data_IF_388625786782
#
_entry.id   IF_388625786782
#
_cell.length_a   1.000
_cell.length_b   1.000
_cell.length_c   1.000
_cell.angle_alpha   90.00
_cell.angle_beta   90.00
_cell.angle_gamma   90.00
#
_symmetry.space_group_name_H-M   'P 1'
#
loop_
_entity.id
_entity.type
_entity.pdbx_description
1 polymer ?
#
# COMPACT_ATOMS: atom_id res chain seq x y z
N UNK A 1 21.62 34.46 27.00
CA UNK A 1 21.61 32.93 26.52
C UNK A 1 20.49 31.97 27.31
N UNK A 2 19.57 32.57 28.71
CA UNK A 2 18.86 31.21 29.28
C UNK A 2 17.12 32.19 28.79
N UNK A 3 16.88 32.86 27.95
CA UNK A 3 15.53 33.03 27.58
C UNK A 3 15.31 32.02 25.97
N UNK A 4 16.16 31.90 25.60
CA UNK A 4 15.66 30.62 24.50
C UNK A 4 15.68 29.43 24.77
N UNK A 5 16.47 28.80 26.11
CA UNK A 5 16.17 27.31 26.75
C UNK A 5 14.87 27.67 27.28
N UNK A 6 14.31 28.44 28.07
CA UNK A 6 13.02 28.48 28.47
C UNK A 6 11.63 28.22 27.40
N UNK A 7 11.62 29.21 26.08
CA UNK A 7 10.79 28.62 25.15
C UNK A 7 10.54 27.66 24.47
N UNK A 8 12.42 27.17 24.17
CA UNK A 8 12.21 25.81 23.92
C UNK A 8 11.64 24.41 24.94
N UNK A 9 11.65 24.80 26.05
CA UNK A 9 10.99 23.54 26.96
C UNK A 9 9.53 24.29 26.79
N UNK A 10 8.93 25.36 27.12
CA UNK A 10 7.31 25.48 26.78
C UNK A 10 6.30 25.35 25.33
N UNK A 11 7.65 25.33 24.37
CA UNK A 11 7.39 25.09 22.98
C UNK A 11 7.58 23.41 22.91
N UNK A 12 8.50 22.90 23.73
CA UNK A 12 8.45 20.74 23.88
C UNK A 12 7.14 20.46 24.93
N UNK A 13 6.99 21.39 25.55
CA UNK A 13 5.57 20.80 26.55
C UNK A 13 4.37 20.99 25.96
N UNK A 14 4.03 22.28 25.27
CA UNK A 14 3.01 22.22 24.50
C UNK A 14 2.22 21.43 23.50
N UNK A 15 3.75 20.69 22.35
CA UNK A 15 3.63 19.69 21.69
C UNK A 15 3.46 18.46 22.20
N UNK A 16 4.37 18.05 23.51
CA UNK A 16 3.79 17.03 24.42
C UNK A 16 1.78 17.26 25.04
N UNK A 17 1.70 17.97 25.12
CA UNK A 17 0.52 18.15 25.33
C UNK A 17 -0.90 17.97 24.26
N UNK A 18 -0.40 18.56 22.93
CA UNK A 18 -1.02 18.35 21.90
C UNK A 18 -0.76 16.68 21.58
N UNK A 19 0.35 15.89 21.62
CA UNK A 19 0.44 14.65 21.37
C UNK A 19 -0.49 13.63 22.36
N UNK A 20 -0.40 14.14 23.72
CA UNK A 20 -1.10 13.19 24.39
C UNK A 20 -2.70 13.40 24.13
N UNK A 21 -3.22 14.84 23.83
CA UNK A 21 -4.74 14.96 23.61
C UNK A 21 -5.14 13.82 22.42
N UNK A 22 -4.40 13.83 21.30
CA UNK A 22 -4.01 13.09 20.01
C UNK A 22 -4.66 12.06 20.62
N UNK A 23 -3.48 11.68 21.52
CA UNK A 23 -3.57 9.85 21.90
C UNK A 23 -5.24 9.64 22.97
N UNK A 24 -5.39 10.16 23.56
CA UNK A 24 -6.59 10.25 24.17
C UNK A 24 -7.73 10.12 23.32
N UNK A 25 -7.81 10.89 21.70
CA UNK A 25 -8.93 11.42 20.94
C UNK A 25 -8.77 9.64 19.81
N UNK A 26 -7.62 9.38 20.21
CA UNK A 26 -7.38 8.12 19.48
C UNK A 26 -8.01 6.69 20.08
N UNK A 27 -7.94 6.58 21.33
CA UNK A 27 -8.48 5.60 22.14
C UNK A 27 -10.20 5.56 22.31
N UNK A 28 -10.77 7.17 22.63
CA UNK A 28 -11.73 7.50 22.59
C UNK A 28 -12.90 7.25 21.26
N UNK A 29 -12.57 8.39 20.44
CA UNK A 29 -13.11 8.08 19.33
C UNK A 29 -12.47 8.76 17.86
N UNK A 30 -12.00 7.81 17.38
CA UNK A 30 -11.16 7.50 16.05
C UNK A 30 -11.59 9.17 14.85
N UNK A 31 -12.57 9.51 15.17
CA UNK A 31 -13.80 9.84 14.38
C UNK A 31 -13.03 11.43 14.61
N UNK A 32 -12.74 12.06 15.90
CA UNK A 32 -12.71 13.60 16.27
C UNK A 32 -11.46 13.92 16.81
N UNK A 33 -10.19 13.03 15.92
CA UNK A 33 -8.96 13.54 15.53
C UNK A 33 -8.96 14.85 14.93
N UNK A 34 -7.87 16.36 15.77
CA UNK A 34 -7.28 16.93 15.04
C UNK A 34 -6.51 16.82 14.08
N UNK A 35 -6.24 17.37 13.10
CA UNK A 35 -5.07 17.12 12.47
C UNK A 35 -3.85 16.80 12.89
N UNK A 36 -3.13 15.38 12.64
CA UNK A 36 -2.36 14.99 13.67
C UNK A 36 -0.96 16.10 13.72
N UNK A 37 -0.51 16.02 14.72
CA UNK A 37 0.97 16.20 15.21
C UNK A 37 1.82 15.59 14.20
N UNK A 38 2.59 15.96 13.42
CA UNK A 38 3.07 15.09 11.80
C UNK A 38 1.63 15.10 11.24
N UNK A 39 1.77 16.16 9.81
CA UNK A 39 1.33 16.18 8.88
C UNK A 39 0.55 15.28 8.09
N UNK A 40 0.38 13.68 8.29
CA UNK A 40 -0.33 12.69 7.35
C UNK A 40 -1.23 12.47 7.49
N UNK A 41 -2.21 12.09 6.20
CA UNK A 41 -3.46 11.79 5.95
C UNK A 41 -3.40 10.58 6.92
N UNK A 42 -5.03 10.29 7.45
CA UNK A 42 -4.99 9.11 8.01
C UNK A 42 -4.46 7.72 6.47
N UNK A 43 -4.17 6.71 7.56
CA UNK A 43 -3.62 5.77 6.44
C UNK A 43 -5.71 4.85 5.83
N UNK A 44 -5.30 5.05 4.14
CA UNK A 44 -6.93 4.24 3.55
C UNK A 44 -6.80 2.78 4.61
N UNK A 45 -8.21 2.79 4.37
CA UNK A 45 -8.50 1.24 4.73
C UNK A 45 -8.03 0.40 4.16
N UNK A 46 -7.61 -1.21 4.68
CA UNK A 46 -7.32 -1.92 3.83
C UNK A 46 -9.01 -2.58 3.52
N UNK A 47 -8.64 -3.47 2.15
CA UNK A 47 -9.48 -4.64 1.78
C UNK A 47 -8.97 -5.52 1.90
N UNK A 48 -9.35 -6.90 2.49
CA UNK A 48 -8.83 -8.20 2.40
C UNK A 48 -9.77 -9.32 1.45
N UNK A 49 -8.36 -10.04 0.69
CA UNK A 49 -9.38 -10.64 -0.44
C UNK A 49 -8.26 -12.22 -0.70
N UNK A 50 -8.89 -12.94 -1.34
CA UNK A 50 -8.43 -13.92 -1.34
C UNK A 50 -7.34 -14.48 -2.67
N UNK A 51 -5.96 -14.90 -2.71
CA UNK A 51 -5.52 -15.16 -4.40
C UNK A 51 -5.17 -16.65 -4.23
N UNK A 52 -4.82 -17.34 -5.67
CA UNK A 52 -4.27 -18.46 -5.64
C UNK A 52 -2.35 -17.90 -5.92
N UNK A 53 -1.75 -18.43 -4.69
CA UNK A 53 -0.14 -17.93 -5.35
C UNK A 53 0.54 -18.63 -6.47
N UNK A 54 1.59 -18.15 -6.97
CA UNK A 54 2.54 -18.58 -8.27
C UNK A 54 4.00 -19.38 -7.75
N UNK A 55 4.16 -18.88 -6.58
CA UNK A 55 5.19 -20.09 -6.08
C UNK A 55 5.23 -20.78 -5.16
N UNK A 56 3.83 -21.10 -4.58
CA UNK A 56 3.34 -22.00 -3.42
C UNK A 56 2.59 -22.96 -4.35
N UNK A 57 2.62 -24.44 -4.34
CA UNK A 57 1.83 -25.33 -5.00
C UNK A 57 0.70 -25.63 -3.80
N UNK A 58 -0.64 -25.03 -4.01
CA UNK A 58 -1.37 -25.72 -3.20
C UNK A 58 -2.34 -26.70 -4.12
N UNK A 59 -3.62 -26.78 -3.07
CA UNK A 59 -4.54 -28.26 -3.81
C UNK A 59 -5.32 -27.17 -4.41
N UNK A 60 -6.39 -28.14 -5.30
CA UNK A 60 -7.16 -27.03 -6.14
C UNK A 60 -8.54 -26.23 -4.85
N UNK A 61 -8.45 -25.39 -5.32
CA UNK A 61 -9.56 -24.28 -4.38
C UNK A 61 -8.96 -24.27 -3.15
N UNK A 62 -8.00 -24.09 -2.90
CA UNK A 62 -6.70 -23.13 -1.65
C UNK A 62 -6.54 -22.11 -2.07
N UNK A 63 -6.21 -20.95 -1.33
CA UNK A 63 -6.34 -19.78 -1.08
C UNK A 63 -5.37 -19.11 0.03
N UNK A 64 -4.78 -18.14 -0.68
CA UNK A 64 -3.98 -17.39 0.55
C UNK A 64 -4.61 -16.07 0.39
N UNK A 65 -4.87 -15.62 1.90
CA UNK A 65 -5.21 -14.25 2.22
C UNK A 65 -3.87 -12.83 2.08
N UNK A 66 -4.25 -12.18 1.41
CA UNK A 66 -3.86 -10.64 0.84
C UNK A 66 -4.90 -9.46 1.24
N UNK A 67 -4.16 -8.63 1.46
CA UNK A 67 -4.39 -7.46 1.70
C UNK A 67 -3.80 -6.14 0.75
N UNK A 68 -4.69 -5.43 -0.02
CA UNK A 68 -4.39 -3.82 -0.23
C UNK A 68 -5.16 -2.63 0.45
N UNK A 69 -4.66 -1.60 -0.46
CA UNK A 69 -5.19 -0.21 0.32
C UNK A 69 -6.68 -0.19 -0.85
N UNK A 70 -7.56 -0.38 0.27
CA UNK A 70 -9.26 -0.50 -0.29
C UNK A 70 -9.41 0.50 -1.83
N UNK A 71 -8.84 2.02 -1.50
CA UNK A 71 -9.07 2.45 -2.88
C UNK A 71 -7.96 2.08 -3.82
N UNK A 72 -7.04 1.19 -3.98
CA UNK A 72 -5.93 1.09 -4.86
C UNK A 72 -7.00 -0.52 -5.49
N UNK A 73 -7.63 -1.54 -4.89
CA UNK A 73 -8.54 -2.73 -5.01
C UNK A 73 -9.29 -2.16 -5.68
N UNK A 74 -10.50 -1.25 -5.01
CA UNK A 74 -11.79 -0.99 -6.02
C UNK A 74 -11.32 -0.23 -7.49
N UNK A 75 -10.20 0.37 -7.67
CA UNK A 75 -9.28 1.06 -8.74
C UNK A 75 -9.15 0.23 -10.06
N UNK A 76 -8.70 -1.08 -9.44
CA UNK A 76 -7.89 -1.93 -10.06
C UNK A 76 -8.33 -3.39 -9.89
N UNK A 77 -9.41 -3.64 -9.29
CA UNK A 77 -10.03 -4.82 -9.30
C UNK A 77 -10.57 -5.42 -10.73
N UNK A 78 -10.81 -4.53 -11.57
CA UNK A 78 -11.14 -4.95 -12.76
C UNK A 78 -10.00 -5.30 -13.85
N UNK A 79 -9.08 -4.98 -13.59
CA UNK A 79 -7.96 -5.20 -14.33
C UNK A 79 -7.42 -6.26 -13.82
N UNK A 80 -7.83 -7.48 -12.79
CA UNK A 80 -7.42 -8.33 -12.54
C UNK A 80 -8.39 -9.42 -12.04
N UNK A 81 -8.85 -9.42 -13.08
CA UNK A 81 -10.61 -10.21 -13.23
C UNK A 81 -10.28 -11.94 -13.45
N UNK A 82 -10.15 -12.41 -12.17
CA UNK A 82 -10.11 -14.39 -12.14
C UNK A 82 -8.82 -14.74 -11.62
N UNK A 83 -8.63 -13.49 -10.91
CA UNK A 83 -6.94 -13.29 -9.93
C UNK A 83 -7.01 -13.53 -8.51
N UNK A 84 -8.26 -12.78 -8.20
CA UNK A 84 -8.39 -13.20 -6.83
C UNK A 84 -10.11 -13.40 -6.53
N UNK A 85 -10.20 -14.11 -4.96
CA UNK A 85 -11.65 -13.98 -4.75
C UNK A 85 -11.91 -13.21 -3.75
N UNK A 86 -13.13 -12.26 -3.61
CA UNK A 86 -13.52 -11.55 -2.21
C UNK A 86 -13.64 -12.34 -1.07
N UNK A 87 -14.35 -13.44 -1.22
CA UNK A 87 -14.88 -13.90 -0.48
C UNK A 87 -14.40 -15.38 -0.29
N UNK A 88 -14.19 -16.46 0.41
CA UNK A 88 -13.97 -18.02 0.34
C UNK A 88 -15.18 -18.38 1.49
N UNK A 89 -16.06 -19.32 1.09
CA UNK A 89 -16.96 -19.64 1.53
C UNK A 89 -16.13 -20.65 2.77
N UNK A 90 -15.37 -21.99 2.81
CA UNK A 90 -14.70 -22.61 3.62
C UNK A 90 -13.37 -22.10 4.01
N UNK A 91 -13.68 -21.82 5.41
CA UNK A 91 -12.12 -21.58 6.26
C UNK A 91 -11.21 -22.01 6.29
N UNK A 92 -11.57 -24.15 6.15
CA UNK A 92 -10.41 -24.70 5.79
C UNK A 92 -9.56 -24.61 4.34
N UNK A 93 -9.90 -24.18 3.95
CA UNK A 93 -9.41 -23.67 2.05
C UNK A 93 -8.66 -22.50 2.36
N UNK A 94 -8.57 -21.54 3.62
CA UNK A 94 -7.66 -20.44 3.49
C UNK A 94 -6.39 -20.86 3.64
N UNK A 95 -4.92 -20.95 3.53
CA UNK A 95 -3.96 -21.46 4.04
C UNK A 95 -3.29 -20.49 4.50
N UNK A 96 -2.81 -19.94 6.34
CA UNK A 96 -2.11 -19.14 6.19
C UNK A 96 -0.60 -19.21 6.05
N UNK A 97 0.02 -18.63 5.26
CA UNK A 97 1.84 -18.61 4.69
C UNK A 97 2.62 -17.66 5.60
N UNK A 98 3.49 -18.07 6.23
CA UNK A 98 4.30 -17.32 7.23
C UNK A 98 5.17 -16.67 6.21
N UNK A 99 5.68 -15.52 6.86
CA UNK A 99 6.56 -14.28 5.88
C UNK A 99 6.10 -14.76 4.32
N UNK A 100 5.03 -15.32 3.98
CA UNK A 100 4.77 -15.09 2.91
C UNK A 100 4.27 -13.44 2.21
N UNK A 101 4.82 -13.15 0.86
CA UNK A 101 4.42 -11.97 0.60
C UNK A 101 3.67 -12.38 -1.32
N UNK A 102 2.64 -11.80 -1.20
CA UNK A 102 1.79 -11.99 -2.58
C UNK A 102 2.93 -11.09 -4.04
N UNK A 103 2.74 -11.66 -5.02
CA UNK A 103 3.06 -10.56 -6.54
C UNK A 103 1.91 -9.56 -6.19
N UNK A 104 2.62 -8.11 -6.83
CA UNK A 104 2.09 -7.03 -6.59
C UNK A 104 1.90 -6.41 -7.51
N UNK A 105 1.15 -5.80 -8.40
CA UNK A 105 1.19 -4.88 -9.15
C UNK A 105 1.59 -3.12 -8.60
N UNK A 106 2.29 -2.58 -9.05
CA UNK A 106 2.81 -1.18 -8.26
C UNK A 106 2.39 0.09 -9.33
N UNK A 107 1.42 0.89 -9.32
CA UNK A 107 0.84 1.58 -10.28
C UNK A 107 1.41 2.90 -9.82
N UNK A 108 2.16 4.09 -10.48
CA UNK A 108 2.47 5.03 -10.41
C UNK A 108 2.14 6.09 -11.27
N UNK A 109 1.10 6.62 -10.96
CA UNK A 109 0.26 8.39 -11.85
C UNK A 109 0.74 9.30 -11.27
N UNK A 110 0.69 9.89 -12.31
CA UNK A 110 0.58 11.46 -11.92
C UNK A 110 2.15 12.04 -11.64
N UNK A 111 3.20 11.40 -12.61
CA UNK A 111 4.46 11.83 -12.52
C UNK A 111 4.83 12.50 -13.41
N UNK A 112 5.39 13.33 -13.32
CA UNK A 112 5.38 14.46 -14.72
C UNK A 112 6.83 14.29 -15.07
N UNK A 113 6.97 14.71 -16.22
CA UNK A 113 8.70 14.59 -17.14
C UNK A 113 9.41 16.03 -16.23
N UNK A 114 8.82 16.91 -16.18
CA UNK A 114 9.07 17.97 -15.55
C UNK A 114 9.05 18.19 -14.31
N UNK A 115 10.44 18.29 -13.26
CA UNK A 115 10.49 18.38 -11.96
C UNK A 115 10.20 19.47 -11.36
N UNK A 116 9.83 20.07 -10.19
CA UNK A 116 9.72 20.90 -9.91
C UNK A 116 10.74 20.91 -8.68
N UNK A 117 11.48 21.91 -8.47
CA UNK A 117 12.69 22.08 -7.30
C UNK A 117 11.83 22.20 -6.02
N UNK A 118 12.49 21.30 -5.23
CA UNK A 118 11.33 21.64 -4.02
C UNK A 118 12.61 21.28 -2.58
N UNK A 119 12.91 21.91 -2.07
CA UNK A 119 13.75 22.01 -0.71
C UNK A 119 13.21 20.47 0.48
N UNK A 120 14.21 19.62 0.35
CA UNK A 120 14.40 18.76 1.72
C UNK A 120 13.84 19.26 2.94
N UNK A 121 12.95 19.36 3.79
CA UNK A 121 12.76 19.40 5.11
C UNK A 121 13.64 18.75 5.87
N UNK A 122 14.74 18.14 5.57
CA UNK A 122 15.37 16.99 6.30
C UNK A 122 17.00 17.30 6.71
N UNK A 123 17.07 18.07 5.12
CA UNK A 123 18.68 17.96 5.11
C UNK A 123 18.74 19.88 4.38
N UNK A 124 17.75 20.11 3.99
CA UNK A 124 17.52 21.37 3.22
C UNK A 124 18.23 21.67 2.06
N UNK A 125 18.58 20.74 1.35
CA UNK A 125 18.99 20.35 -0.02
C UNK A 125 17.96 20.74 -1.20
N UNK A 126 18.16 21.67 -1.98
CA UNK A 126 16.85 21.18 -3.28
C UNK A 126 17.26 20.28 -4.04
N UNK A 127 16.13 19.14 -3.97
CA UNK A 127 15.36 18.54 -4.82
C UNK A 127 14.86 18.46 -6.31
N UNK A 128 15.26 17.72 -7.30
CA UNK A 128 13.35 17.83 -8.05
C UNK A 128 12.76 16.89 -7.82
N UNK A 129 11.52 17.70 -7.56
CA UNK A 129 10.05 16.27 -7.20
C UNK A 129 9.75 16.29 -8.77
N UNK A 130 9.65 14.81 -8.69
CA UNK A 130 8.37 15.00 -10.35
C UNK A 130 7.34 14.48 -9.99
N UNK A 131 7.17 14.43 -8.56
CA UNK A 131 5.12 14.30 -8.29
C UNK A 131 4.82 12.97 -8.42
N UNK A 132 4.21 12.17 -8.56
CA UNK A 132 3.04 11.29 -8.67
C UNK A 132 2.97 10.49 -7.24
N UNK A 133 1.83 9.84 -7.46
CA UNK A 133 1.05 9.18 -6.20
C UNK A 133 1.48 7.27 -6.22
N UNK A 134 2.19 6.65 -6.17
CA UNK A 134 1.80 5.10 -5.90
C UNK A 134 1.04 4.29 -5.26
N UNK A 135 0.92 3.35 -5.86
CA UNK A 135 -0.28 2.76 -4.93
C UNK A 135 -0.10 0.83 -5.17
N UNK A 136 -0.63 0.21 -4.78
CA UNK A 136 0.06 -1.37 -4.80
C UNK A 136 -1.29 -2.23 -4.74
N UNK A 137 -1.66 -3.08 -5.13
CA UNK A 137 -2.49 -4.15 -5.56
C UNK A 137 -1.59 -5.42 -5.80
N UNK A 138 -2.11 -6.39 -4.72
CA UNK A 138 -2.04 -8.03 -5.18
C UNK A 138 -2.46 -8.85 -6.14
N UNK A 139 -2.16 -9.88 -6.87
CA UNK A 139 -2.71 -10.82 -8.02
C UNK A 139 -2.30 -11.93 -7.71
N UNK A 140 -2.96 -12.74 -7.78
CA UNK A 140 -2.40 -14.15 -7.74
C UNK A 140 -2.33 -14.93 -9.28
N UNK A 141 -2.45 -16.13 -9.49
CA UNK A 141 -2.94 -16.84 -10.57
C UNK A 141 -4.41 -16.58 -11.07
N UNK A 142 -4.50 -17.02 -12.47
CA UNK A 142 -5.63 -17.76 -12.67
C UNK A 142 -6.38 -18.92 -12.88
N UNK A 143 -5.57 -19.48 -12.75
CA UNK A 143 -5.65 -21.03 -13.15
C UNK A 143 -4.08 -21.64 -12.69
N UNK A 144 -4.40 -23.07 -12.77
CA UNK A 144 -3.23 -24.03 -11.78
C UNK A 144 -2.01 -23.94 -13.05
N UNK A 145 -2.31 -23.71 -14.32
CA UNK A 145 -1.09 -23.57 -15.44
C UNK A 145 -0.88 -22.24 -15.30
N UNK A 146 -1.12 -21.03 -14.77
CA UNK A 146 -0.76 -19.93 -15.46
C UNK A 146 0.93 -19.72 -14.74
N UNK A 147 1.80 -19.41 -15.64
CA UNK A 147 2.81 -18.91 -15.19
C UNK A 147 3.25 -17.14 -14.83
N UNK A 148 3.50 -16.87 -13.55
CA UNK A 148 3.93 -15.91 -12.90
C UNK A 148 4.24 -14.51 -14.24
N UNK A 149 5.23 -14.92 -15.28
CA UNK A 149 4.96 -14.03 -16.31
C UNK A 149 4.37 -13.71 -17.15
N UNK A 150 3.54 -14.74 -17.47
CA UNK A 150 2.48 -14.23 -17.95
C UNK A 150 1.36 -13.83 -17.29
N UNK A 151 1.09 -14.02 -16.27
CA UNK A 151 0.22 -13.66 -15.39
C UNK A 151 0.65 -11.67 -15.28
N UNK A 152 1.76 -11.47 -14.66
CA UNK A 152 2.24 -9.94 -14.65
C UNK A 152 2.66 -9.56 -15.74
N UNK A 153 2.63 -9.79 -16.87
CA UNK A 153 2.53 -9.06 -18.47
C UNK A 153 0.95 -8.72 -18.72
N UNK A 154 -0.06 -9.43 -18.29
CA UNK A 154 -1.01 -9.31 -18.72
C UNK A 154 -1.66 -8.46 -17.46
N UNK A 155 -1.44 -8.51 -16.48
CA UNK A 155 -1.94 -7.51 -15.26
C UNK A 155 -1.26 -5.96 -15.65
N UNK A 156 -0.49 -5.79 -16.13
CA UNK A 156 0.77 -4.95 -16.67
C UNK A 156 0.09 -4.58 -17.84
N UNK A 157 -0.69 -4.85 -18.84
CA UNK A 157 -0.69 -4.69 -19.73
C UNK A 157 -2.15 -4.09 -19.48
N UNK A 158 -3.17 -4.54 -18.89
CA UNK A 158 -4.61 -4.42 -18.40
C UNK A 158 -4.66 -3.18 -17.92
N UNK A 159 -3.81 -2.92 -16.88
CA UNK A 159 -3.69 -1.83 -16.05
C UNK A 159 -2.99 0.02 -16.85
N UNK A 160 -2.23 -0.62 -18.17
CA UNK A 160 -1.58 -0.04 -18.99
C UNK A 160 -2.60 0.71 -19.62
N UNK A 161 -3.27 -0.07 -20.22
CA UNK A 161 -4.82 0.41 -21.07
C UNK A 161 -6.14 1.07 -19.99
N UNK A 162 -6.22 0.95 -18.77
CA UNK A 162 -6.81 1.74 -18.28
C UNK A 162 -6.40 2.99 -17.62
N UNK A 163 -4.83 2.90 -17.29
CA UNK A 163 -4.30 4.28 -16.87
C UNK A 163 -3.63 4.97 -17.67
N UNK A 164 -3.67 5.61 -18.93
CA UNK A 164 -2.79 6.25 -20.06
C UNK A 164 -2.37 6.88 -19.16
N UNK A 165 -0.68 6.35 -19.36
CA UNK A 165 0.23 7.27 -18.65
C UNK A 165 1.08 7.35 -16.72
N UNK A 166 0.41 5.84 -16.64
CA UNK A 166 0.85 5.54 -15.62
C UNK A 166 2.11 4.71 -15.77
N UNK A 167 3.26 4.25 -14.72
CA UNK A 167 4.07 3.77 -14.66
C UNK A 167 3.67 2.16 -13.92
N UNK A 168 3.69 1.37 -14.50
CA UNK A 168 3.57 -0.20 -13.61
C UNK A 168 4.52 -0.97 -13.86
N UNK A 169 5.40 -1.24 -12.06
CA UNK A 169 6.50 -1.91 -11.79
C UNK A 169 5.77 -3.11 -11.53
N UNK A 170 6.11 -4.53 -11.65
CA UNK A 170 5.95 -5.33 -10.83
C UNK A 170 6.53 -6.38 -10.00
N UNK A 171 6.47 -6.13 -8.97
CA UNK A 171 6.95 -7.11 -7.28
C UNK A 171 6.66 -8.11 -7.71
N UNK A 172 7.61 -9.32 -7.76
CA UNK A 172 7.51 -10.77 -7.59
C UNK A 172 6.98 -11.18 -6.21
N UNK A 173 6.40 -12.79 -6.52
CA UNK A 173 6.29 -13.44 -5.34
C UNK A 173 7.20 -13.40 -4.32
N UNK A 174 7.14 -13.75 -3.06
CA UNK A 174 8.76 -14.09 -1.96
C UNK A 174 7.98 -15.34 -1.22
N UNK A 175 8.31 -16.30 -1.61
CA UNK A 175 7.99 -17.74 -0.93
C UNK A 175 9.07 -17.52 0.07
N UNK A 176 8.81 -18.27 1.46
CA UNK A 176 9.36 -18.74 2.71
C UNK A 176 10.28 -20.02 1.71
N UNK A 177 11.50 -19.41 2.26
CA UNK A 177 12.43 -20.80 1.99
C UNK A 177 13.39 -20.63 0.61
N UNK A 178 12.94 -20.29 -0.41
CA UNK A 178 13.61 -20.31 -1.40
C UNK A 178 14.90 -19.27 -1.61
#
# INVERSE_FOLDING_TARGET
MARDRKYSRILQAAKYYSAIDNYIKYITDASKRGQRVGTGQPRPKSTRYFIDPFGVKLSTGQVVEVTSSEPAFNLYKANMTGRFELTKANEDDIIPLANYRAARAIVTTGRTTTGVAKTSKVTGMKYLDYGGKSTSVAFGRKNDTEGFAGAALEVKNAILTSATGAIVTIRPEVVPGA
#
